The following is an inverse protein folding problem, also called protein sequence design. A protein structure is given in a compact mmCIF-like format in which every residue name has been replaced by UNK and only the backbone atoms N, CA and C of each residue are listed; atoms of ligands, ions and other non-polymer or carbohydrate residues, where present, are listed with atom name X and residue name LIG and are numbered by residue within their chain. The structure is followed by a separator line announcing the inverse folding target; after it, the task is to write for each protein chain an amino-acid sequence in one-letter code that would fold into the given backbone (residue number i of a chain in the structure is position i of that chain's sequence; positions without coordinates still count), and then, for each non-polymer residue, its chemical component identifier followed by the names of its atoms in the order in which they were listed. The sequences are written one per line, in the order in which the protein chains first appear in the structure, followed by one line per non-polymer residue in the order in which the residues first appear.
data_IF_016444420257
#
_entry.id   IF_016444420257
#
_cell.length_a   1.000
_cell.length_b   1.000
_cell.length_c   1.000
_cell.angle_alpha   90.00
_cell.angle_beta   90.00
_cell.angle_gamma   90.00
#
_symmetry.space_group_name_H-M   'P 1'
#
loop_
_entity.id
_entity.type
_entity.pdbx_description
1 polymer ?
#
# COMPACT_ATOMS: atom_id res chain seq x y z
N UNK A 1 1.37 -5.85 10.85
CA UNK A 1 1.64 -5.01 11.32
C UNK A 1 -0.29 -3.50 11.08
N UNK A 2 -0.53 -3.46 12.40
CA UNK A 2 -2.22 -2.68 12.33
C UNK A 2 -1.76 -1.17 12.93
N UNK A 3 -1.57 -0.64 11.36
CA UNK A 3 -1.84 0.68 12.11
C UNK A 3 -3.23 1.32 12.29
N UNK A 4 -3.04 2.44 13.71
CA UNK A 4 -3.94 2.85 13.84
C UNK A 4 -3.82 4.41 13.23
N UNK A 5 -5.25 4.90 12.62
CA UNK A 5 -5.56 6.00 12.22
C UNK A 5 -4.78 7.56 13.23
N UNK A 6 -4.12 8.35 12.69
CA UNK A 6 -3.63 9.59 13.61
C UNK A 6 -5.05 10.24 13.99
N UNK A 7 -6.44 10.32 13.59
CA UNK A 7 -7.03 10.72 14.41
C UNK A 7 -8.12 10.09 15.14
N UNK A 8 -7.51 8.68 15.32
CA UNK A 8 -7.97 8.14 16.44
C UNK A 8 -7.32 7.50 17.49
N UNK A 9 -5.59 8.51 17.48
CA UNK A 9 -5.38 8.47 19.05
C UNK A 9 -5.32 9.36 19.33
N UNK A 10 -5.93 10.86 19.17
CA UNK A 10 -6.08 12.44 19.61
C UNK A 10 -8.09 12.51 19.74
N UNK A 11 -8.32 11.30 19.31
CA UNK A 11 -10.03 11.63 19.49
C UNK A 11 -10.58 12.12 18.66
N UNK A 12 -9.95 12.90 17.65
CA UNK A 12 -10.34 13.65 16.24
C UNK A 12 -11.06 12.88 15.31
N UNK A 13 -10.80 11.57 14.77
CA UNK A 13 -11.36 10.46 14.14
C UNK A 13 -12.59 11.12 13.67
N UNK A 14 -13.07 11.20 12.48
CA UNK A 14 -14.59 11.72 12.27
C UNK A 14 -15.07 10.51 12.21
N UNK A 15 -15.00 9.17 12.33
CA UNK A 15 -15.80 7.81 11.96
C UNK A 15 -16.44 7.86 13.82
N UNK A 16 -15.70 8.07 14.47
CA UNK A 16 -15.52 7.99 15.80
C UNK A 16 -17.36 8.51 16.34
N UNK A 17 -16.85 10.05 15.58
CA UNK A 17 -18.07 10.82 15.56
C UNK A 17 -19.62 10.11 14.97
N UNK A 18 -19.34 10.00 14.09
CA UNK A 18 -20.26 8.76 13.01
C UNK A 18 -21.29 7.82 14.33
N UNK A 19 -20.23 6.68 14.72
CA UNK A 19 -20.67 5.91 15.15
C UNK A 19 -21.82 6.32 16.45
N UNK A 20 -21.13 7.37 17.25
CA UNK A 20 -21.64 8.03 18.10
C UNK A 20 -23.53 8.44 17.78
N UNK A 21 -23.58 9.01 17.03
CA UNK A 21 -24.14 10.04 15.72
C UNK A 21 -25.42 8.35 15.47
N UNK A 22 -25.08 7.54 15.06
CA UNK A 22 -25.60 5.87 14.65
C UNK A 22 -26.56 5.71 16.10
N UNK A 23 -25.72 5.51 16.92
CA UNK A 23 -25.75 4.74 18.33
C UNK A 23 -27.35 5.89 19.12
N UNK A 24 -27.19 7.22 18.89
CA UNK A 24 -28.82 7.89 19.05
C UNK A 24 -29.64 7.61 18.03
N UNK A 25 -29.58 7.19 16.76
CA UNK A 25 -30.56 7.10 15.52
C UNK A 25 -31.82 6.05 16.49
N UNK A 26 -32.98 6.25 15.87
CA UNK A 26 -34.00 5.37 16.44
C UNK A 26 -34.13 3.75 16.04
N UNK A 27 -33.33 3.90 14.53
CA UNK A 27 -33.20 2.38 14.38
C UNK A 27 -32.07 1.18 14.83
N UNK A 28 -31.36 1.56 16.05
CA UNK A 28 -29.91 1.16 16.40
C UNK A 28 -31.07 0.02 17.36
N UNK A 29 -30.50 -0.95 17.08
CA UNK A 29 -30.71 -2.16 18.32
C UNK A 29 -29.70 -2.37 19.42
N UNK A 30 -28.29 -2.28 19.58
CA UNK A 30 -27.51 -2.37 19.97
C UNK A 30 -26.04 -1.47 19.53
N UNK A 31 -24.82 -0.98 20.55
CA UNK A 31 -24.27 -0.53 19.95
C UNK A 31 -22.67 -0.58 21.00
N UNK A 32 -21.69 -0.56 20.62
CA UNK A 32 -20.74 -0.39 21.76
C UNK A 32 -18.80 -0.40 20.75
N UNK A 33 -18.04 -0.70 21.77
CA UNK A 33 -17.05 -0.88 21.46
C UNK A 33 -15.65 -1.20 22.46
N UNK A 34 -14.66 -1.26 21.82
CA UNK A 34 -13.30 -1.70 22.66
C UNK A 34 -12.39 -0.79 22.36
N UNK A 35 -11.29 -0.45 23.64
CA UNK A 35 -10.05 -0.25 23.10
C UNK A 35 -9.12 -0.87 23.41
N UNK A 36 -7.37 -1.08 22.88
CA UNK A 36 -6.20 -1.71 24.12
C UNK A 36 -5.79 -0.55 23.65
N UNK A 37 -4.59 -0.51 24.93
CA UNK A 37 -3.26 0.45 25.51
C UNK A 37 -2.34 0.06 25.93
N UNK A 38 -1.03 0.22 25.23
CA UNK A 38 0.05 0.02 25.45
C UNK A 38 1.27 0.81 25.75
N UNK A 39 1.78 0.98 26.95
CA UNK A 39 2.45 2.12 27.64
C UNK A 39 1.92 2.98 27.88
N UNK A 40 0.05 3.21 27.84
CA UNK A 40 -0.77 4.63 28.21
C UNK A 40 -1.09 5.27 26.73
N UNK A 41 -0.47 4.64 25.91
CA UNK A 41 -0.95 4.91 24.15
C UNK A 41 -2.15 4.12 23.84
N UNK A 42 -2.68 4.70 23.09
CA UNK A 42 -4.14 3.94 22.48
C UNK A 42 -3.37 2.94 21.59
N UNK A 43 -3.54 1.47 21.05
CA UNK A 43 -3.10 0.64 19.88
C UNK A 43 -4.23 0.30 19.28
N UNK A 44 -5.30 0.34 20.12
CA UNK A 44 -6.23 -0.20 19.34
C UNK A 44 -7.90 0.22 19.37
N UNK A 45 -8.94 0.76 18.74
CA UNK A 45 -9.99 0.81 18.76
C UNK A 45 -11.11 0.70 17.84
N UNK A 46 -11.97 -0.56 18.65
CA UNK A 46 -13.29 -1.12 17.68
C UNK A 46 -14.41 -0.09 17.97
N UNK A 47 -15.04 -0.04 17.34
CA UNK A 47 -16.72 0.84 17.42
C UNK A 47 -17.33 -0.19 16.27
N UNK A 48 -18.51 -0.63 17.05
CA UNK A 48 -19.91 -1.47 16.36
C UNK A 48 -21.22 -0.78 16.64
N UNK A 49 -22.21 -0.74 15.69
CA UNK A 49 -23.57 -0.55 15.81
C UNK A 49 -24.02 -1.68 15.22
N UNK A 50 -25.38 -2.40 15.73
CA UNK A 50 -26.47 -2.81 15.02
C UNK A 50 -27.21 -2.02 14.94
N UNK A 51 -28.20 -2.72 13.63
CA UNK A 51 -29.24 -1.44 13.06
C UNK A 51 -30.36 -2.20 12.61
N UNK A 52 -31.57 -1.97 12.58
CA UNK A 52 -32.81 -2.06 11.79
C UNK A 52 -32.84 -1.25 10.63
N UNK A 53 -32.09 -0.41 10.18
CA UNK A 53 -31.73 0.72 9.19
C UNK A 53 -30.52 0.45 8.92
N UNK A 54 -29.74 -0.62 8.39
CA UNK A 54 -28.79 -0.94 7.41
C UNK A 54 -28.48 0.03 6.29
N UNK A 55 -29.17 0.33 5.59
CA UNK A 55 -29.04 1.31 4.41
C UNK A 55 -28.77 3.23 4.97
N UNK A 56 -29.39 3.42 5.88
CA UNK A 56 -29.08 4.33 6.65
C UNK A 56 -27.60 4.70 7.33
N UNK A 57 -27.42 3.38 8.46
CA UNK A 57 -25.52 3.14 8.46
C UNK A 57 -24.90 3.10 7.61
N UNK A 58 -24.89 2.59 6.29
CA UNK A 58 -24.01 2.06 5.31
C UNK A 58 -23.44 3.44 4.67
N UNK A 59 -25.03 4.25 4.53
CA UNK A 59 -24.14 5.63 3.95
C UNK A 59 -23.73 6.62 5.14
N UNK A 60 -24.07 6.52 6.47
CA UNK A 60 -23.08 7.40 6.94
C UNK A 60 -21.67 7.00 7.31
N UNK A 61 -21.76 5.98 7.73
CA UNK A 61 -20.21 5.68 7.47
C UNK A 61 -19.85 5.14 6.48
N UNK A 62 -19.88 4.66 5.24
CA UNK A 62 -18.70 4.55 4.16
C UNK A 62 -19.34 5.73 3.39
N UNK A 63 -20.31 6.43 2.97
CA UNK A 63 -20.80 7.64 2.10
C UNK A 63 -20.49 9.37 2.74
N UNK A 64 -19.61 9.33 3.65
CA UNK A 64 -18.94 10.17 4.28
C UNK A 64 -17.10 10.49 3.48
N UNK A 65 -17.34 10.48 1.97
CA UNK A 65 -15.75 10.83 1.16
C UNK A 65 -16.27 10.63 -0.33
N UNK A 66 -15.41 10.04 -1.00
CA UNK A 66 -15.22 9.95 -2.12
C UNK A 66 -15.79 8.65 -2.71
N UNK A 67 -17.05 8.02 -1.96
CA UNK A 67 -18.10 6.75 -2.22
C UNK A 67 -19.05 7.42 -2.24
N UNK A 68 -19.69 6.50 -3.21
CA UNK A 68 -21.62 7.09 -2.99
C UNK A 68 -21.92 5.36 -2.36
N UNK A 69 -22.26 5.02 -1.58
CA UNK A 69 -22.82 4.22 -0.91
C UNK A 69 -23.88 3.69 -0.64
N UNK A 70 -24.89 2.32 -1.25
CA UNK A 70 -26.13 2.01 -1.05
C UNK A 70 -26.06 0.84 -0.45
N UNK A 71 -27.08 0.49 -0.07
CA UNK A 71 -27.82 -0.74 0.32
C UNK A 71 -29.33 -0.62 0.37
N UNK A 72 -29.43 -1.87 -0.54
CA UNK A 72 -30.69 -2.67 -0.90
C UNK A 72 -31.38 -4.21 -0.32
N UNK A 73 -32.36 -4.00 0.15
CA UNK A 73 -32.92 -5.60 0.36
C UNK A 73 -34.42 -5.92 -0.28
N UNK A 74 -34.50 -6.90 -1.29
CA UNK A 74 -35.45 -7.60 -1.92
C UNK A 74 -35.72 -8.88 -1.53
N UNK A 75 -37.16 -8.89 -0.62
CA UNK A 75 -36.96 -10.40 -0.13
C UNK A 75 -36.03 -10.79 1.04
N UNK A 76 -35.45 -11.67 0.44
CA UNK A 76 -34.47 -12.57 1.34
C UNK A 76 -32.83 -12.38 0.57
N UNK A 77 -32.82 -11.15 -0.66
CA UNK A 77 -31.67 -10.77 -1.18
C UNK A 77 -31.42 -9.36 -0.82
N UNK A 78 -30.12 -9.44 -0.38
CA UNK A 78 -29.46 -8.20 0.34
C UNK A 78 -27.91 -7.62 -1.08
N UNK A 79 -28.46 -6.36 -1.19
CA UNK A 79 -27.24 -5.99 -2.14
C UNK A 79 -26.34 -4.46 -1.36
N UNK A 80 -25.19 -4.54 -1.52
CA UNK A 80 -24.34 -3.43 -0.97
C UNK A 80 -23.60 -3.24 -2.51
N UNK A 81 -23.62 -1.63 -2.85
CA UNK A 81 -22.76 -1.38 -3.64
C UNK A 81 -22.26 -0.04 -3.04
N UNK A 82 -20.96 0.36 -3.32
CA UNK A 82 -20.11 1.18 -3.14
C UNK A 82 -19.55 1.64 -4.40
N UNK A 83 -19.81 3.12 -5.10
CA UNK A 83 -19.39 4.02 -6.08
C UNK A 83 -18.51 4.68 -5.86
N UNK A 84 -17.02 5.16 -6.39
CA UNK A 84 -16.24 5.93 -6.32
C UNK A 84 -16.47 7.03 -6.55
N UNK A 85 -16.58 8.29 -6.29
CA UNK A 85 -17.26 9.84 -7.23
C UNK A 85 -16.21 9.85 -8.15
N UNK A 86 -14.64 9.23 -8.08
CA UNK A 86 -13.73 9.75 -8.92
C UNK A 86 -12.56 10.70 -8.01
N UNK A 87 -12.84 11.98 -7.59
CA UNK A 87 -12.07 12.58 -6.87
C UNK A 87 -11.66 12.17 -5.43
N UNK A 88 -11.08 10.78 -5.41
CA UNK A 88 -10.21 10.52 -4.35
C UNK A 88 -10.35 11.09 -3.23
N UNK A 89 -9.51 10.90 -1.83
CA UNK A 89 -9.73 11.55 -0.44
C UNK A 89 -9.15 12.59 -0.29
N UNK A 90 -7.70 12.87 -1.37
CA UNK A 90 -7.19 13.78 -1.72
C UNK A 90 -7.38 15.11 -2.30
N UNK A 91 -7.22 16.06 -0.99
CA UNK A 91 -7.58 17.93 -1.00
C UNK A 91 -6.25 18.03 -2.46
N UNK A 92 -6.49 19.12 -3.21
CA UNK A 92 -5.63 20.12 -4.23
C UNK A 92 -4.37 19.80 -3.93
N UNK A 93 -3.67 20.56 -2.75
CA UNK A 93 -2.41 20.19 -2.41
C UNK A 93 -1.70 19.19 -1.82
N UNK A 94 -2.57 17.85 -1.86
CA UNK A 94 -2.00 16.31 -1.47
C UNK A 94 -2.01 15.92 -2.70
N UNK A 95 -2.49 16.24 -3.74
CA UNK A 95 -2.50 15.91 -5.54
C UNK A 95 -1.49 16.31 -5.67
N UNK A 96 -1.04 17.60 -6.01
CA UNK A 96 0.16 18.51 -6.57
C UNK A 96 1.48 17.59 -5.60
N UNK A 97 1.24 17.41 -4.65
CA UNK A 97 2.26 17.18 -3.88
C UNK A 97 2.62 15.63 -3.94
N UNK A 98 1.87 14.69 -4.53
CA UNK A 98 2.20 13.49 -4.80
C UNK A 98 2.47 13.38 -5.79
N UNK A 99 1.69 14.37 -6.98
CA UNK A 99 1.94 14.25 -8.31
C UNK A 99 3.70 14.73 -9.02
N UNK A 100 4.41 15.70 -7.65
CA UNK A 100 5.42 16.19 -7.79
C UNK A 100 6.98 15.04 -6.93
N UNK A 101 5.98 14.69 -5.93
CA UNK A 101 6.78 13.47 -5.37
C UNK A 101 7.11 12.04 -6.63
N UNK A 102 6.07 11.87 -7.05
CA UNK A 102 5.99 10.95 -7.75
C UNK A 102 6.28 10.74 -9.42
N UNK A 103 6.69 12.19 -9.46
CA UNK A 103 7.96 12.36 -10.82
C UNK A 103 9.39 12.01 -10.69
N UNK A 104 9.18 12.17 -9.48
CA UNK A 104 10.85 12.93 -8.93
C UNK A 104 11.20 11.24 -8.45
N UNK A 105 10.51 10.25 -7.74
CA UNK A 105 10.44 8.82 -7.46
C UNK A 105 10.36 8.19 -8.97
N UNK A 106 9.86 8.17 -9.68
CA UNK A 106 9.66 7.87 -10.77
C UNK A 106 11.35 7.86 -12.20
N UNK A 107 11.83 8.98 -11.76
CA UNK A 107 12.57 9.48 -12.29
C UNK A 107 14.15 9.18 -11.84
N UNK A 108 13.95 8.97 -10.10
CA UNK A 108 15.31 7.87 -9.52
C UNK A 108 14.72 6.30 -9.94
N UNK A 109 13.47 5.71 -9.88
CA UNK A 109 13.52 4.23 -10.43
C UNK A 109 13.94 3.95 -12.20
N UNK A 110 13.61 4.95 -12.67
CA UNK A 110 14.12 4.59 -14.27
C UNK A 110 15.83 4.72 -14.07
N UNK A 111 16.88 5.26 -13.53
CA UNK A 111 17.82 5.61 -13.25
C UNK A 111 18.73 4.23 -12.29
N UNK A 112 17.38 3.74 -11.28
CA UNK A 112 17.77 2.12 -10.94
C UNK A 112 17.44 1.19 -11.73
N UNK A 113 16.90 1.23 -12.53
CA UNK A 113 16.58 -0.20 -13.63
C UNK A 113 18.02 0.32 -14.53
N UNK A 114 18.41 0.98 -14.91
CA UNK A 114 19.46 1.30 -15.94
C UNK A 114 20.53 0.71 -15.38
N UNK A 115 20.84 1.10 -13.69
CA UNK A 115 22.15 0.93 -13.37
C UNK A 115 21.86 -0.76 -12.98
N UNK A 116 20.92 -1.16 -12.90
CA UNK A 116 20.83 -2.66 -12.75
C UNK A 116 20.86 -3.04 -14.10
N UNK A 117 19.98 -2.68 -15.05
CA UNK A 117 20.33 -3.36 -16.42
C UNK A 117 21.69 -2.96 -16.42
N UNK A 118 22.82 -2.69 -16.26
CA UNK A 118 24.03 -2.69 -16.69
C UNK A 118 24.85 -3.35 -15.88
N UNK A 119 24.51 -4.33 -14.72
CA UNK A 119 24.93 -5.22 -13.86
C UNK A 119 24.52 -6.37 -14.44
N UNK A 120 23.20 -6.48 -15.23
CA UNK A 120 22.95 -7.82 -15.37
C UNK A 120 23.83 -7.98 -16.92
N UNK A 121 24.13 -7.28 -17.74
CA UNK A 121 24.75 -7.17 -19.02
C UNK A 121 26.26 -7.27 -18.38
N UNK A 122 26.67 -7.00 -17.45
CA UNK A 122 28.10 -7.75 -17.03
C UNK A 122 28.40 -9.16 -17.01
N UNK A 123 27.01 -9.57 -15.64
CA UNK A 123 27.22 -10.74 -15.46
C UNK A 123 26.84 -11.71 -16.55
N UNK A 124 26.20 -11.70 -17.72
CA UNK A 124 25.85 -12.03 -18.56
C UNK A 124 27.46 -12.65 -19.89
N UNK A 125 28.23 -11.26 -19.73
CA UNK A 125 29.36 -11.58 -20.35
C UNK A 125 30.51 -12.01 -19.53
N UNK A 126 30.03 -12.15 -18.39
CA UNK A 126 31.27 -12.73 -17.04
C UNK A 126 30.13 -13.84 -16.19
N UNK A 127 29.60 -14.87 -16.38
CA UNK A 127 28.80 -15.53 -15.42
C UNK A 127 29.53 -15.38 -13.85
N UNK A 128 30.88 -16.28 -13.89
CA UNK A 128 31.85 -16.53 -12.91
C UNK A 128 31.72 -15.48 -11.57
N UNK A 129 30.98 -13.86 -12.24
CA UNK A 129 30.57 -13.02 -11.33
C UNK A 129 29.54 -12.79 -10.37
N UNK A 130 28.26 -13.47 -11.14
CA UNK A 130 27.19 -13.96 -10.64
C UNK A 130 26.74 -13.81 -9.62
N UNK A 131 27.41 -14.71 -8.76
CA UNK A 131 27.62 -15.44 -6.83
C UNK A 131 27.77 -14.01 -6.03
N UNK A 132 29.47 -13.87 -6.48
CA UNK A 132 29.73 -12.74 -5.50
C UNK A 132 28.95 -11.44 -5.17
N UNK A 133 28.83 -10.51 -6.99
CA UNK A 133 27.98 -10.14 -7.24
C UNK A 133 26.30 -9.63 -6.58
N UNK A 134 26.00 -10.39 -6.55
CA UNK A 134 24.73 -10.90 -6.12
C UNK A 134 24.78 -10.77 -4.47
N UNK A 135 25.43 -11.82 -4.11
CA UNK A 135 25.72 -11.76 -2.53
C UNK A 135 25.69 -10.30 -2.02
N UNK A 136 26.45 -9.50 -2.63
CA UNK A 136 27.01 -7.89 -2.01
C UNK A 136 25.59 -7.18 -2.06
N UNK A 137 24.93 -7.47 -3.37
CA UNK A 137 23.91 -6.39 -4.11
C UNK A 137 22.52 -6.84 -2.52
N UNK A 138 22.55 -8.34 -2.56
CA UNK A 138 22.26 -8.79 -1.40
C UNK A 138 21.74 -8.93 -0.01
N UNK A 139 22.86 -7.26 0.40
CA UNK A 139 23.65 -7.67 1.74
C UNK A 139 23.36 -9.20 2.26
N UNK A 140 24.04 -10.33 1.68
CA UNK A 140 24.74 -11.72 2.27
C UNK A 140 26.30 -11.38 2.71
N UNK A 141 26.34 -10.91 3.86
CA UNK A 141 27.62 -10.83 3.93
C UNK A 141 28.03 -11.76 4.60
N UNK A 142 28.92 -13.22 3.80
CA UNK A 142 29.66 -14.12 4.98
C UNK A 142 31.11 -13.51 5.43
N UNK A 143 31.79 -13.59 5.52
CA UNK A 143 32.96 -13.07 6.65
C UNK A 143 34.64 -13.04 5.37
N UNK A 144 33.88 -13.31 4.29
CA UNK A 144 34.93 -13.36 3.25
C UNK A 144 33.83 -12.44 2.21
N UNK A 145 34.72 -11.26 2.27
CA UNK A 145 34.30 -9.76 1.00
C UNK A 145 35.15 -10.25 -0.36
N UNK A 146 34.31 -10.89 -1.41
CA UNK A 146 35.15 -10.79 -2.87
C UNK A 146 36.12 -9.72 -3.21
N UNK A 147 36.49 -10.12 -3.84
CA UNK A 147 37.83 -9.12 -4.48
C UNK A 147 36.97 -8.30 -5.43
N UNK A 148 36.60 -6.92 -5.36
CA UNK A 148 35.94 -6.18 -6.19
C UNK A 148 36.44 -5.53 -7.30
N UNK A 149 36.31 -5.83 -8.60
CA UNK A 149 36.97 -4.44 -9.82
C UNK A 149 36.22 -3.03 -9.70
N UNK A 150 37.01 -2.45 -9.32
CA UNK A 150 36.90 -0.82 -9.31
C UNK A 150 35.32 -0.19 -10.23
N UNK A 151 35.20 -0.97 -11.16
CA UNK A 151 34.44 -0.62 -11.63
C UNK A 151 32.83 -1.34 -11.25
N UNK A 152 32.97 -2.23 -10.95
CA UNK A 152 32.12 -3.56 -9.95
C UNK A 152 31.54 -2.60 -8.54
N UNK A 153 32.92 -2.31 -8.00
CA UNK A 153 32.17 -1.67 -6.88
C UNK A 153 31.05 -0.25 -6.80
N UNK A 154 32.18 0.67 -7.87
CA UNK A 154 31.07 2.02 -8.42
C UNK A 154 29.77 1.17 -8.52
N UNK A 155 29.58 0.12 -9.44
CA UNK A 155 28.25 -0.23 -9.51
C UNK A 155 27.27 -0.37 -8.42
N UNK A 156 27.60 -0.96 -7.85
CA UNK A 156 26.91 -2.01 -6.52
C UNK A 156 26.57 -0.97 -5.55
N UNK A 157 27.31 0.47 -5.22
CA UNK A 157 27.17 1.36 -4.71
C UNK A 157 26.16 2.64 -5.37
N UNK A 158 25.95 2.28 -6.65
CA UNK A 158 25.28 2.97 -7.51
C UNK A 158 23.65 3.10 -7.28
N UNK A 159 24.01 1.28 -7.30
CA UNK A 159 22.20 0.68 -7.28
C UNK A 159 21.98 0.64 -5.85
N UNK A 160 22.72 0.49 -4.62
CA UNK A 160 22.66 1.08 -3.33
C UNK A 160 22.05 2.00 -3.05
N UNK A 161 22.73 3.17 -3.39
CA UNK A 161 22.51 4.63 -3.00
C UNK A 161 20.52 4.87 -3.94
N UNK A 162 20.69 4.25 -4.79
CA UNK A 162 19.40 4.59 -5.42
C UNK A 162 18.38 3.87 -4.77
N UNK A 163 18.58 2.47 -4.43
CA UNK A 163 17.48 1.43 -4.02
C UNK A 163 17.31 1.97 -2.46
N UNK A 164 18.03 2.91 -1.88
CA UNK A 164 17.98 3.54 -0.39
C UNK A 164 16.84 4.94 -0.67
N UNK A 165 16.98 5.69 -1.38
CA UNK A 165 16.35 6.29 -1.86
C UNK A 165 14.51 6.19 -2.71
N UNK A 166 14.71 5.19 -3.16
CA UNK A 166 13.79 4.37 -3.41
C UNK A 166 12.46 3.93 -2.17
N UNK A 167 13.26 3.49 -1.38
CA UNK A 167 13.14 2.86 -0.18
C UNK A 167 12.98 4.05 0.73
N UNK A 168 13.18 5.00 0.70
CA UNK A 168 12.94 6.03 1.99
C UNK A 168 11.42 6.97 1.66
N UNK A 169 11.31 7.25 0.17
CA UNK A 169 10.24 7.87 0.09
C UNK A 169 8.66 6.92 0.11
N UNK A 170 9.07 5.75 0.62
CA UNK A 170 7.97 4.81 0.84
C UNK A 170 8.13 5.07 2.38
N UNK A 171 8.71 5.35 3.04
CA UNK A 171 9.10 5.45 5.23
C UNK A 171 9.16 7.29 5.25
N UNK A 172 9.31 7.77 4.31
CA UNK A 172 9.52 9.47 5.16
C UNK A 172 7.99 9.85 5.07
N UNK A 173 7.19 8.94 5.41
CA UNK A 173 5.67 9.57 6.28
C UNK A 173 5.70 9.74 7.94
N UNK A 174 5.06 10.37 8.56
CA UNK A 174 5.47 10.81 10.04
C UNK A 174 4.90 9.72 10.98
N UNK A 175 5.88 8.89 11.66
CA UNK A 175 5.47 8.07 12.48
C UNK A 175 5.88 6.43 12.06
N UNK A 176 7.03 6.04 12.33
CA UNK A 176 7.88 4.77 12.41
C UNK A 176 6.75 4.02 13.15
N UNK A 177 6.63 2.85 12.91
CA UNK A 177 6.21 1.45 13.73
C UNK A 177 7.21 0.49 13.27
N UNK A 178 8.08 0.53 12.52
CA UNK A 178 8.80 -0.49 12.61
C UNK A 178 9.93 -0.39 11.73
N UNK A 179 11.04 0.52 13.15
CA UNK A 179 12.26 0.00 12.47
C UNK A 179 13.09 1.23 11.66
N UNK A 180 13.36 2.44 12.17
CA UNK A 180 14.99 3.17 12.06
C UNK A 180 14.66 3.92 13.17
N UNK A 181 15.26 4.12 14.46
CA UNK A 181 15.30 4.50 15.25
C UNK A 181 16.65 6.12 14.30
N UNK A 182 16.68 7.52 14.94
CA UNK A 182 17.21 8.89 13.94
C UNK A 182 17.00 8.97 13.25
N UNK A 183 15.95 9.79 13.10
CA UNK A 183 15.71 11.14 12.30
C UNK A 183 15.82 12.50 13.02
N UNK A 184 16.80 13.20 13.42
CA UNK A 184 17.24 14.28 13.95
C UNK A 184 15.68 15.73 13.80
N UNK A 185 15.35 15.57 14.65
CA UNK A 185 14.72 16.75 14.84
C UNK A 185 15.14 18.21 14.68
N UNK A 186 15.31 18.85 13.40
CA UNK A 186 16.47 20.44 13.71
C UNK A 186 14.79 20.98 13.43
N UNK A 187 15.59 21.98 14.36
CA UNK A 187 14.41 22.89 15.32
C UNK A 187 14.52 24.17 14.69
N UNK A 188 14.19 24.55 13.44
CA UNK A 188 14.24 25.67 12.40
C UNK A 188 12.37 25.34 11.90
N UNK A 189 12.33 27.05 12.37
CA UNK A 189 10.40 27.09 12.63
C UNK A 189 9.57 27.12 11.05
N UNK A 190 8.87 27.04 11.37
CA UNK A 190 7.29 26.74 10.32
C UNK A 190 7.71 25.01 9.45
N UNK A 191 7.21 24.22 9.76
CA UNK A 191 7.51 23.17 8.41
C UNK A 191 6.40 23.58 7.39
N UNK A 192 7.00 23.61 6.68
CA UNK A 192 6.64 23.49 5.22
C UNK A 192 5.42 22.56 4.98
N UNK A 193 4.25 22.48 4.91
CA UNK A 193 2.84 21.25 5.61
C UNK A 193 3.48 20.20 4.36
N UNK A 194 4.25 20.01 3.65
CA UNK A 194 4.11 18.96 2.54
C UNK A 194 4.87 17.77 3.24
N UNK A 195 5.81 17.51 4.37
CA UNK A 195 6.41 16.28 5.10
C UNK A 195 5.30 15.65 5.50
N UNK A 196 3.63 16.23 5.71
CA UNK A 196 3.06 15.68 6.96
C UNK A 196 2.78 13.63 6.31
N UNK A 197 2.58 13.52 5.02
CA UNK A 197 2.57 12.27 4.70
C UNK A 197 3.62 11.84 3.74
N UNK A 198 3.94 10.14 3.67
CA UNK A 198 4.77 9.19 3.25
C UNK A 198 4.23 9.53 1.64
N UNK A 199 4.73 8.95 0.15
CA UNK A 199 4.87 9.01 -1.09
C UNK A 199 3.56 7.95 -1.06
N UNK A 200 3.17 6.76 -0.13
CA UNK A 200 2.97 5.64 0.03
C UNK A 200 1.16 6.03 0.29
N UNK A 201 1.41 7.22 1.64
CA UNK A 201 -0.07 7.50 2.34
C UNK A 201 -1.11 8.39 1.30
N UNK A 202 0.01 9.46 0.42
CA UNK A 202 -0.27 10.50 -0.23
C UNK A 202 -0.41 9.41 -1.75
N UNK A 203 -0.37 8.53 -1.93
CA UNK A 203 -0.86 7.64 -2.94
C UNK A 203 -2.36 7.25 -3.13
N UNK A 204 -2.79 6.50 -1.43
CA UNK A 204 -4.09 6.20 -0.90
C UNK A 204 -4.98 7.27 -1.08
N UNK A 205 -4.38 8.62 -0.35
CA UNK A 205 -5.33 9.73 -0.57
C UNK A 205 -5.64 9.95 -2.02
N UNK A 206 -4.82 9.48 -3.09
CA UNK A 206 -5.45 10.23 -4.04
C UNK A 206 -6.25 8.77 -4.92
N UNK A 207 -5.74 7.71 -4.46
CA UNK A 207 -6.73 6.54 -5.37
C UNK A 207 -7.37 5.36 -4.32
N UNK A 208 -7.12 5.49 -3.47
CA UNK A 208 -8.42 4.61 -2.20
C UNK A 208 -9.16 5.45 -2.24
N UNK A 209 -10.30 5.69 -3.09
CA UNK A 209 -11.84 6.10 -2.59
C UNK A 209 -12.31 5.53 -1.19
N UNK A 210 -11.57 4.30 -0.71
CA UNK A 210 -12.26 4.25 0.63
C UNK A 210 -11.34 4.45 1.81
N UNK A 211 -12.06 5.22 2.88
CA UNK A 211 -11.38 5.70 4.45
C UNK A 211 -10.32 4.92 4.95
N UNK A 212 -10.41 3.69 4.67
CA UNK A 212 -9.57 2.18 5.09
C UNK A 212 -9.19 1.57 4.17
N UNK A 213 -9.54 0.39 4.77
CA UNK A 213 -9.54 -1.16 4.49
C UNK A 213 -10.85 -1.36 4.76
N UNK A 214 -11.40 -2.18 4.09
CA UNK A 214 -12.93 -2.63 3.54
C UNK A 214 -12.28 -4.46 3.94
N UNK A 215 -13.23 -4.91 4.86
CA UNK A 215 -13.64 -6.10 5.13
C UNK A 215 -15.14 -6.24 5.21
N UNK A 216 -15.64 -6.88 4.50
CA UNK A 216 -17.18 -7.53 4.44
C UNK A 216 -17.32 -9.12 5.27
N UNK A 217 -18.05 -9.03 6.29
CA UNK A 217 -18.53 -10.51 6.49
C UNK A 217 -19.89 -10.98 6.56
N UNK A 218 -20.06 -11.43 5.24
CA UNK A 218 -21.26 -12.18 5.02
C UNK A 218 -22.14 -13.12 5.81
N UNK A 219 -23.27 -13.33 5.65
CA UNK A 219 -24.12 -14.80 6.57
C UNK A 219 -23.70 -15.83 5.67
N UNK A 220 -23.83 -15.48 4.55
CA UNK A 220 -23.15 -17.24 3.63
C UNK A 220 -22.64 -16.03 2.53
N UNK A 221 -21.99 -17.22 1.95
CA UNK A 221 -21.13 -16.89 0.27
C UNK A 221 -21.61 -15.96 -0.45
N UNK A 222 -20.61 -15.26 -1.29
CA UNK A 222 -21.64 -14.05 -1.83
C UNK A 222 -21.90 -15.34 -2.91
N UNK A 223 -23.30 -14.43 -3.09
CA UNK A 223 -24.07 -14.87 -4.78
C UNK A 223 -23.56 -14.29 -6.12
N UNK A 224 -23.17 -12.51 -5.94
CA UNK A 224 -22.16 -11.64 -6.84
C UNK A 224 -21.39 -11.01 -6.12
N UNK A 225 -20.19 -11.06 -6.59
CA UNK A 225 -19.12 -10.21 -6.24
C UNK A 225 -18.03 -9.22 -6.92
N UNK A 226 -18.69 -7.66 -7.46
CA UNK A 226 -17.42 -7.12 -8.31
C UNK A 226 -16.52 -5.95 -7.35
N UNK A 227 -15.41 -5.89 -7.69
CA UNK A 227 -14.47 -4.82 -7.25
C UNK A 227 -13.96 -5.59 -6.05
N UNK A 228 -14.39 -7.09 -5.40
CA UNK A 228 -13.88 -7.56 -3.90
C UNK A 228 -12.87 -8.92 -4.66
N UNK A 229 -12.06 -8.82 -3.75
CA UNK A 229 -11.50 -10.15 -3.35
C UNK A 229 -11.90 -11.20 -2.14
N UNK A 230 -12.32 -12.35 -3.00
CA UNK A 230 -13.65 -13.18 -2.09
C UNK A 230 -12.58 -14.38 -1.51
N UNK A 231 -13.06 -14.87 -0.18
CA UNK A 231 -12.48 -15.62 0.83
C UNK A 231 -13.61 -16.69 1.40
N UNK A 232 -14.30 -17.13 1.01
CA UNK A 232 -15.56 -18.23 1.44
C UNK A 232 -16.85 -16.69 1.80
N UNK A 233 -17.33 -16.74 3.10
CA UNK A 233 -18.00 -15.47 3.14
C UNK A 233 -17.29 -13.89 3.68
N UNK A 234 -16.19 -13.95 3.66
CA UNK A 234 -15.35 -12.89 4.18
C UNK A 234 -14.83 -12.52 2.50
N UNK A 235 -15.57 -11.13 2.43
CA UNK A 235 -14.96 -10.26 1.15
C UNK A 235 -13.53 -8.76 1.43
N UNK A 236 -12.72 -8.97 1.42
CA UNK A 236 -12.06 -7.73 1.26
C UNK A 236 -11.78 -6.39 -0.24
N UNK A 237 -12.10 -5.34 0.25
CA UNK A 237 -11.64 -4.48 -0.85
C UNK A 237 -10.25 -4.29 -1.07
N UNK A 238 -9.95 -4.41 -2.31
CA UNK A 238 -8.42 -4.42 -2.88
C UNK A 238 -8.05 -2.75 -2.51
N UNK A 239 -6.79 -2.44 -1.97
CA UNK A 239 -6.33 -1.09 -1.77
C UNK A 239 -5.10 -0.62 -2.30
N UNK A 240 -5.86 0.08 -3.66
CA UNK A 240 -4.62 0.81 -4.63
C UNK A 240 -3.74 1.44 -3.60
N UNK A 241 -2.61 1.79 -4.51
CA UNK A 241 -1.43 2.35 -3.25
C UNK A 241 -0.10 1.97 -4.17
N UNK A 242 0.60 2.80 -4.10
CA UNK A 242 1.76 2.76 -5.33
C UNK A 242 2.83 1.82 -4.69
N UNK A 243 2.92 0.69 -3.58
CA UNK A 243 3.73 0.16 -3.48
C UNK A 243 2.83 -1.49 -3.88
N UNK A 244 1.60 -1.60 -4.13
CA UNK A 244 0.68 -2.69 -4.82
C UNK A 244 1.16 -2.20 -6.19
N UNK A 245 1.03 -1.33 -6.69
CA UNK A 245 1.47 -0.89 -8.41
C UNK A 245 3.08 -1.13 -8.54
N UNK A 246 3.86 -0.91 -8.00
CA UNK A 246 5.52 -0.90 -7.97
C UNK A 246 5.70 -2.59 -7.79
N UNK A 247 4.95 -3.24 -6.83
CA UNK A 247 5.03 -4.63 -6.64
C UNK A 247 4.98 -5.13 -7.97
N UNK A 248 3.36 -4.88 -8.71
CA UNK A 248 2.86 -5.94 -9.84
C UNK A 248 3.57 -5.13 -11.23
N UNK A 249 4.21 -4.01 -11.33
CA UNK A 249 4.93 -3.36 -12.41
C UNK A 249 6.35 -3.94 -12.24
N UNK A 250 7.15 -3.67 -11.22
CA UNK A 250 8.38 -4.08 -11.19
C UNK A 250 9.16 -4.99 -12.28
N UNK A 251 8.56 -6.39 -12.22
CA UNK A 251 9.07 -7.45 -12.78
C UNK A 251 8.87 -6.96 -14.42
N UNK A 252 8.11 -6.27 -14.83
CA UNK A 252 7.50 -6.21 -16.53
C UNK A 252 8.90 -5.07 -16.84
N UNK A 253 9.45 -4.44 -16.32
CA UNK A 253 10.68 -3.99 -16.55
C UNK A 253 12.21 -4.98 -16.49
N UNK A 254 12.33 -5.37 -14.87
CA UNK A 254 13.27 -5.69 -14.74
C UNK A 254 13.18 -7.24 -14.22
N UNK A 255 13.37 -8.46 -13.91
CA UNK A 255 13.39 -9.70 -13.38
C UNK A 255 14.83 -10.36 -13.78
N UNK A 256 15.00 -11.00 -12.40
CA UNK A 256 14.69 -10.20 -10.78
C UNK A 256 14.84 -8.38 -10.68
N UNK A 257 14.19 -8.17 -9.98
CA UNK A 257 14.22 -7.19 -9.12
C UNK A 257 14.62 -7.10 -7.99
N UNK A 258 15.72 -6.69 -7.85
CA UNK A 258 16.27 -7.19 -6.48
C UNK A 258 15.68 -6.55 -5.03
N UNK A 259 14.97 -4.92 -5.26
CA UNK A 259 14.20 -4.44 -4.41
C UNK A 259 13.04 -4.69 -3.82
N UNK A 260 12.18 -5.56 -4.80
CA UNK A 260 11.18 -6.12 -4.75
C UNK A 260 11.32 -7.63 -4.11
N UNK A 261 12.19 -8.67 -4.76
CA UNK A 261 13.02 -9.89 -4.01
C UNK A 261 13.37 -9.22 -2.00
N UNK A 262 13.97 -8.29 -1.58
CA UNK A 262 13.98 -7.81 -0.40
C UNK A 262 13.31 -7.88 0.39
N UNK A 263 11.83 -6.78 -0.43
CA UNK A 263 10.96 -6.23 0.02
C UNK A 263 9.75 -7.37 0.20
N UNK A 264 9.43 -8.72 -0.50
CA UNK A 264 8.96 -9.81 -0.45
C UNK A 264 9.75 -10.62 0.77
N UNK A 265 11.08 -10.92 0.80
CA UNK A 265 11.61 -11.50 2.09
C UNK A 265 11.30 -11.62 3.35
N UNK A 266 11.54 -9.33 3.47
CA UNK A 266 11.56 -8.53 4.95
C UNK A 266 9.60 -9.07 5.53
N UNK A 267 8.46 -8.93 4.51
CA UNK A 267 7.34 -9.54 4.51
C UNK A 267 6.94 -10.72 4.83
N UNK A 268 7.71 -11.62 4.34
CA UNK A 268 7.69 -13.11 4.80
C UNK A 268 8.15 -13.77 5.76
N UNK A 269 9.15 -12.78 6.17
CA UNK A 269 9.77 -13.12 7.61
C UNK A 269 11.24 -14.87 6.93
N UNK A 270 11.42 -14.29 5.89
CA UNK A 270 12.10 -15.22 4.79
C UNK A 270 13.77 -14.70 4.95
N UNK A 271 14.51 -15.44 4.86
CA UNK A 271 15.96 -14.88 4.08
C UNK A 271 15.76 -14.98 2.37
N UNK A 272 16.69 -14.38 1.80
CA UNK A 272 16.95 -14.19 0.28
C UNK A 272 17.91 -15.80 0.13
N UNK A 273 17.94 -16.61 -0.40
CA UNK A 273 18.66 -17.89 -0.94
C UNK A 273 19.82 -17.20 -2.58
N UNK A 274 20.78 -16.38 -2.30
CA UNK A 274 21.24 -16.25 -3.73
C UNK A 274 21.43 -17.81 -4.68
N UNK A 275 21.05 -18.55 -4.72
CA UNK A 275 21.02 -19.66 -5.50
C UNK A 275 19.99 -19.85 -5.92
N UNK A 276 18.82 -19.14 -5.07
CA UNK A 276 17.96 -19.11 -5.85
C UNK A 276 17.45 -18.12 -6.70
N UNK A 277 17.84 -17.33 -6.46
CA UNK A 277 18.11 -15.54 -7.38
C UNK A 277 19.04 -15.80 -8.46
N UNK A 278 20.16 -16.65 -8.28
CA UNK A 278 21.27 -16.74 -9.59
C UNK A 278 20.42 -17.67 -10.43
N UNK A 279 19.57 -18.98 -10.08
CA UNK A 279 18.47 -19.44 -10.93
C UNK A 279 17.50 -18.80 -11.97
N UNK A 280 17.31 -17.84 -11.37
CA UNK A 280 15.96 -16.98 -11.93
C UNK A 280 16.43 -16.64 -13.24
N UNK A 281 15.49 -16.03 -14.13
CA UNK A 281 15.91 -15.60 -15.74
C UNK A 281 16.15 -14.17 -15.14
N UNK A 282 17.45 -13.56 -15.81
CA UNK A 282 17.96 -12.41 -15.89
C UNK A 282 17.61 -11.77 -17.06
N UNK A 283 16.03 -10.86 -16.74
CA UNK A 283 15.67 -9.72 -18.01
C UNK A 283 15.55 -8.42 -17.85
N UNK A 284 16.43 -7.50 -18.62
CA UNK A 284 16.19 -6.15 -18.42
C UNK A 284 15.98 -5.52 -19.83
N UNK A 285 15.08 -3.93 -19.84
CA UNK A 285 14.47 -3.27 -21.10
C UNK A 285 16.03 -3.13 -21.76
N UNK A 286 15.41 -3.40 -23.51
CA UNK A 286 16.55 -2.81 -24.47
C UNK A 286 16.88 -1.66 -24.88
N UNK A 287 16.10 -0.57 -24.08
CA UNK A 287 16.60 0.75 -24.22
C UNK A 287 16.29 1.49 -22.14
N UNK A 288 16.68 2.40 -22.24
CA UNK A 288 16.33 2.75 -20.30
C UNK A 288 15.21 3.43 -20.56
N UNK A 289 14.51 3.33 -19.38
CA UNK A 289 13.14 3.97 -19.45
C UNK A 289 13.43 5.35 -18.61
N UNK A 290 11.96 6.14 -19.59
CA UNK A 290 11.53 7.36 -19.58
C UNK A 290 10.54 7.12 -18.06
N UNK A 291 10.97 8.39 -17.37
CA UNK A 291 10.06 8.85 -16.16
C UNK A 291 8.40 9.37 -16.51
N UNK A 292 8.53 9.46 -17.49
CA UNK A 292 6.85 9.25 -17.96
C UNK A 292 5.97 8.12 -18.67
N UNK A 293 6.70 7.13 -18.91
CA UNK A 293 6.64 5.72 -19.04
C UNK A 293 5.88 4.92 -17.83
N UNK A 294 6.98 4.93 -16.55
CA UNK A 294 7.06 4.92 -15.34
C UNK A 294 5.59 5.31 -14.78
N UNK A 295 5.42 6.88 -15.07
CA UNK A 295 4.51 7.19 -14.46
C UNK A 295 2.72 7.16 -15.28
N UNK A 296 2.88 6.49 -15.92
CA UNK A 296 1.61 6.43 -16.93
C UNK A 296 1.17 4.78 -16.85
N UNK A 297 2.09 4.20 -16.46
CA UNK A 297 1.75 2.70 -16.04
C UNK A 297 1.61 2.66 -14.80
N UNK A 298 1.97 3.28 -13.73
CA UNK A 298 1.77 3.50 -12.26
C UNK A 298 0.06 4.00 -11.79
N UNK A 299 -0.20 4.84 -13.01
CA UNK A 299 -1.42 5.81 -12.86
C UNK A 299 -2.17 4.77 -13.31
N UNK A 300 -2.28 3.75 -13.98
CA UNK A 300 -3.05 2.91 -14.73
C UNK A 300 -3.22 1.21 -13.57
N UNK A 301 -2.28 1.54 -13.04
CA UNK A 301 -2.36 -0.12 -11.66
C UNK A 301 -2.57 0.71 -10.70
N UNK A 302 -2.49 1.98 -10.17
CA UNK A 302 -3.37 2.47 -9.10
C UNK A 302 -4.55 2.63 -9.36
N UNK A 303 -5.45 3.04 -10.38
CA UNK A 303 -6.65 2.72 -10.26
C UNK A 303 -7.52 1.56 -9.64
N UNK A 304 -8.53 1.77 -8.87
CA UNK A 304 -9.21 0.74 -7.83
C UNK A 304 -10.37 0.66 -8.73
N UNK A 305 -11.13 -0.14 -8.61
CA UNK A 305 -12.16 -1.08 -9.05
C UNK A 305 -13.36 0.49 -9.19
N UNK A 306 -13.94 0.59 -10.75
CA UNK A 306 -14.61 1.63 -10.48
C UNK A 306 -16.17 1.23 -9.67
N UNK A 307 -16.65 0.35 -8.79
CA UNK A 307 -17.50 -0.08 -8.51
C UNK A 307 -17.45 -1.53 -7.82
N UNK A 308 -18.08 -1.44 -6.39
CA UNK A 308 -17.84 -2.38 -5.36
C UNK A 308 -19.26 -2.77 -5.14
N UNK A 309 -19.37 -4.15 -5.74
CA UNK A 309 -20.75 -4.74 -5.55
C UNK A 309 -21.22 -6.03 -5.26
N UNK A 310 -21.76 -6.15 -4.03
CA UNK A 310 -22.21 -7.57 -3.62
C UNK A 310 -23.27 -7.68 -3.33
N UNK A 311 -23.61 -9.22 -3.35
CA UNK A 311 -25.33 -9.49 -3.31
C UNK A 311 -25.20 -11.32 -2.52
N UNK A 312 -25.83 -10.77 -1.44
CA UNK A 312 -25.87 -12.13 -0.69
C UNK A 312 -27.73 -12.72 -0.38
N UNK A 313 -28.00 -13.96 0.30
CA UNK A 313 -28.60 -14.43 1.18
C UNK A 313 -28.54 -14.21 2.86
N UNK A 314 -30.18 -13.90 2.98
CA UNK A 314 -30.37 -13.84 4.26
C UNK A 314 -31.16 -15.38 4.20
N UNK A 315 -30.68 -15.88 5.22
CA UNK A 315 -31.45 -17.45 5.47
C UNK A 315 -32.29 -16.90 6.78
N UNK A 316 -33.40 -16.48 6.90
CA UNK A 316 -34.56 -16.16 7.62
C UNK A 316 -34.58 -17.29 8.54
N UNK A 317 -34.59 -17.51 10.19
CA UNK A 317 -34.57 -18.61 10.57
C UNK A 317 -36.49 -18.79 10.70
N UNK A 318 -36.67 -20.47 10.65
CA UNK A 318 -38.02 -20.88 10.24
C UNK A 318 -38.73 -20.68 11.17
#
# INVERSE_FOLDING_TARGET
MRAVARGTLDGSDPLVAVFDELALTTGTIADGGAWEREDGRLTSLQRWVATRDPAHAVRAVLGRGAIDATYAVRGDLHELTLLPTGEGRAGRGERQAFERRLRDWAAEYARYVDAVAELWSRLELRPERAEPLLRLLLDETEDDEPLLEPGELELLERIASRKARLLEAFEAGVGGAAGSAAVSRSDSGRPEDDDAFSLQELSRLVYDPLPGALLLELPTPALRSEGFEADGATLRAPRPGLWQAWSSLAERWLAPNPVVLEIQALREEIELDVEQVLALERRAPAAPLTAEEILDAFAESMRGPEIYSVQWRVELPE
#
